data_IF_693929251653
#
_entry.id   IF_693929251653
#
_cell.length_a   1.000
_cell.length_b   1.000
_cell.length_c   1.000
_cell.angle_alpha   90.00
_cell.angle_beta   90.00
_cell.angle_gamma   90.00
#
_symmetry.space_group_name_H-M   'P 1'
#
loop_
_entity.id
_entity.type
_entity.pdbx_description
1 polymer ?
#
# COMPACT_ATOMS: atom_id res chain seq x y z
N UNK A 1 -9.41 10.37 26.70
CA UNK A 1 -9.84 10.12 25.20
C UNK A 1 -9.96 8.89 25.44
N UNK A 2 -10.90 7.85 25.24
CA UNK A 2 -11.11 6.84 24.70
C UNK A 2 -11.08 6.03 23.93
N UNK A 3 -9.77 5.80 23.08
CA UNK A 3 -9.56 5.04 22.44
C UNK A 3 -10.57 3.73 22.26
N UNK A 4 -11.75 3.72 21.40
CA UNK A 4 -12.60 2.31 21.43
C UNK A 4 -11.32 1.79 19.87
N UNK A 5 -11.30 0.39 20.88
CA UNK A 5 -10.55 -0.44 19.92
C UNK A 5 -11.56 -1.35 19.57
N UNK A 6 -11.73 -1.12 17.84
CA UNK A 6 -12.99 -1.89 17.36
C UNK A 6 -12.48 -2.95 17.14
N UNK A 7 -13.00 -4.25 17.78
CA UNK A 7 -12.56 -5.65 17.27
C UNK A 7 -12.40 -6.34 16.00
N UNK A 8 -10.87 -6.41 15.51
CA UNK A 8 -10.70 -6.85 14.35
C UNK A 8 -11.15 -8.08 13.73
N UNK A 9 -12.18 -8.42 13.80
CA UNK A 9 -12.76 -9.49 13.51
C UNK A 9 -11.91 -10.64 12.25
N UNK A 10 -11.23 -11.49 12.56
CA UNK A 10 -10.87 -11.98 11.67
C UNK A 10 -11.17 -12.68 10.02
N UNK A 11 -11.87 -11.65 9.19
CA UNK A 11 -12.78 -12.20 7.98
C UNK A 11 -11.81 -12.93 7.24
N UNK A 12 -12.43 -14.16 7.38
CA UNK A 12 -11.85 -14.83 5.90
C UNK A 12 -12.09 -14.95 4.72
N UNK A 13 -13.11 -14.08 4.41
CA UNK A 13 -13.28 -13.55 3.22
C UNK A 13 -13.00 -11.76 2.95
N UNK A 14 -12.46 -12.23 1.66
CA UNK A 14 -11.65 -10.66 1.15
C UNK A 14 -13.28 -9.89 0.35
N UNK A 15 -13.42 -9.04 0.35
CA UNK A 15 -14.68 -8.24 0.17
C UNK A 15 -14.20 -6.51 -0.49
N UNK A 16 -14.81 -6.81 -1.69
CA UNK A 16 -14.47 -5.50 -2.84
C UNK A 16 -15.53 -4.69 -3.10
N UNK A 17 -15.31 -3.33 -2.94
CA UNK A 17 -16.27 -2.61 -3.64
C UNK A 17 -15.73 -1.77 -4.61
N UNK A 18 -17.09 -1.35 -6.03
CA UNK A 18 -16.56 0.11 -6.46
C UNK A 18 -16.17 0.97 -6.02
N UNK A 19 -15.03 1.52 -6.72
CA UNK A 19 -14.51 2.70 -6.06
C UNK A 19 -15.05 3.61 -7.06
N UNK A 20 -15.67 5.65 -6.96
CA UNK A 20 -16.30 6.15 -6.97
C UNK A 20 -15.87 6.52 -8.52
N UNK A 21 -15.47 5.77 -9.58
CA UNK A 21 -14.66 5.76 -10.54
C UNK A 21 -15.01 4.85 -12.00
N UNK A 22 -13.97 4.88 -12.71
CA UNK A 22 -14.49 3.76 -14.45
C UNK A 22 -13.49 2.74 -14.11
N UNK A 23 -12.95 2.72 -12.90
CA UNK A 23 -12.26 1.56 -12.28
C UNK A 23 -11.54 1.52 -10.95
N UNK A 24 -11.30 0.43 -10.71
CA UNK A 24 -10.97 0.27 -9.34
C UNK A 24 -11.73 -0.27 -8.00
N UNK A 25 -11.07 -0.67 -7.03
CA UNK A 25 -11.85 -1.53 -5.58
C UNK A 25 -11.00 -1.26 -4.65
N UNK A 26 -12.13 -0.25 -3.83
CA UNK A 26 -11.87 -0.78 -2.27
C UNK A 26 -11.76 -2.10 -1.75
N UNK A 27 -10.70 -2.53 -1.13
CA UNK A 27 -10.63 -3.92 -0.82
C UNK A 27 -10.75 -4.13 0.86
N UNK A 28 -11.46 -4.74 1.51
CA UNK A 28 -11.34 -5.12 2.76
C UNK A 28 -11.53 -7.15 3.41
N UNK A 29 -11.45 -6.89 4.75
CA UNK A 29 -11.09 -8.32 5.02
C UNK A 29 -9.74 -8.77 5.31
N UNK A 30 -8.44 -8.01 4.65
CA UNK A 30 -7.12 -8.07 4.58
C UNK A 30 -6.16 -7.12 5.89
N UNK A 31 -5.91 -7.59 6.70
CA UNK A 31 -4.62 -6.96 7.46
C UNK A 31 -3.37 -7.25 7.19
N UNK A 32 -2.56 -6.25 6.54
CA UNK A 32 -0.79 -6.52 6.81
C UNK A 32 -0.54 -6.91 7.52
N UNK A 33 -0.66 -6.67 8.90
CA UNK A 33 0.22 -6.82 10.18
C UNK A 33 0.29 -8.59 10.29
N UNK A 34 -1.05 -9.12 10.37
CA UNK A 34 -0.94 -10.35 9.93
C UNK A 34 -0.16 -11.56 9.13
N UNK A 35 0.12 -10.69 8.01
CA UNK A 35 0.14 -11.17 6.88
C UNK A 35 -0.94 -11.76 5.89
N UNK A 36 -0.29 -11.88 4.97
CA UNK A 36 -1.13 -12.48 3.47
C UNK A 36 -1.00 -13.49 3.13
N UNK A 37 -2.07 -14.66 3.38
CA UNK A 37 -1.65 -15.87 2.92
C UNK A 37 -1.77 -16.14 1.37
N UNK A 38 -1.02 -17.11 0.76
CA UNK A 38 -0.52 -17.21 -0.96
C UNK A 38 -2.14 -17.28 -1.43
N UNK A 39 -3.25 -18.26 -0.63
CA UNK A 39 -4.55 -17.55 -1.55
C UNK A 39 -5.49 -16.71 -1.32
N UNK A 40 -5.01 -15.97 -0.61
CA UNK A 40 -5.43 -14.23 -0.34
C UNK A 40 -4.81 -13.38 -1.06
N UNK A 41 -3.55 -13.93 -1.66
CA UNK A 41 -2.32 -12.97 -2.37
C UNK A 41 -3.03 -13.02 -3.69
N UNK A 42 -3.22 -14.30 -4.35
CA UNK A 42 -3.68 -15.05 -5.49
C UNK A 42 -4.44 -14.20 -5.64
N UNK A 43 -5.45 -13.99 -5.28
CA UNK A 43 -6.91 -13.47 -4.96
C UNK A 43 -6.88 -11.57 -5.54
N UNK A 44 -6.07 -11.25 -4.39
CA UNK A 44 -5.97 -9.69 -4.39
C UNK A 44 -4.63 -9.66 -5.84
N UNK A 45 -3.97 -10.22 -6.34
CA UNK A 45 -3.21 -10.28 -7.48
C UNK A 45 -4.44 -9.89 -8.85
N UNK A 46 -5.25 -11.52 -8.74
CA UNK A 46 -6.42 -11.29 -10.20
C UNK A 46 -6.99 -10.29 -10.55
N UNK A 47 -7.08 -9.99 -8.67
CA UNK A 47 -8.33 -8.26 -8.58
C UNK A 47 -7.31 -7.01 -8.84
N UNK A 48 -6.13 -6.86 -8.93
CA UNK A 48 -5.07 -5.98 -9.02
C UNK A 48 -5.47 -5.87 -10.93
N UNK A 49 -4.76 -7.10 -11.52
CA UNK A 49 -5.35 -7.10 -12.91
C UNK A 49 -6.43 -6.62 -13.48
N UNK A 50 -7.47 -7.44 -12.90
CA UNK A 50 -8.92 -7.02 -13.65
C UNK A 50 -9.73 -5.60 -13.45
N UNK A 51 -9.03 -4.89 -12.59
CA UNK A 51 -9.35 -3.30 -11.93
C UNK A 51 -8.19 -2.24 -11.72
N UNK A 52 -7.05 -3.07 -11.93
CA UNK A 52 -6.29 -1.42 -12.07
C UNK A 52 -5.67 -0.81 -10.94
N UNK A 53 -6.55 -0.50 -10.32
CA UNK A 53 -5.85 -0.47 -8.71
C UNK A 53 -6.84 -0.60 -7.91
N UNK A 54 -6.01 -0.98 -6.62
CA UNK A 54 -7.03 -1.37 -5.35
C UNK A 54 -6.63 -0.58 -4.36
N UNK A 55 -7.59 -0.46 -3.09
CA UNK A 55 -7.10 0.53 -2.30
C UNK A 55 -7.54 -0.35 -0.73
N UNK A 56 -6.74 -1.00 -0.38
CA UNK A 56 -6.40 -1.36 1.25
C UNK A 56 -7.08 -1.16 2.14
N UNK A 57 -8.16 -1.20 2.79
CA UNK A 57 -8.66 -0.39 3.73
C UNK A 57 -8.34 -0.18 5.25
N UNK A 58 -8.45 0.51 6.21
CA UNK A 58 -8.10 -0.01 7.21
C UNK A 58 -6.92 -0.70 7.32
N UNK A 59 -6.22 -0.41 7.03
CA UNK A 59 -4.24 -0.57 7.43
C UNK A 59 -3.86 0.02 8.54
N UNK A 60 -3.25 -0.51 9.66
CA UNK A 60 -2.42 -0.04 10.35
C UNK A 60 -1.32 -1.56 10.62
N UNK A 61 0.03 -1.21 10.06
CA UNK A 61 1.00 -1.79 10.21
C UNK A 61 2.10 -0.97 10.25
N UNK A 62 3.23 -1.65 10.45
CA UNK A 62 5.17 -1.55 10.64
C UNK A 62 5.20 -1.48 9.32
N UNK A 63 6.43 -0.69 9.36
CA UNK A 63 7.04 -0.15 7.98
C UNK A 63 8.02 -1.73 7.36
N UNK A 64 7.97 -2.50 8.22
CA UNK A 64 8.94 -3.96 8.47
C UNK A 64 7.81 -4.63 7.22
N UNK A 65 6.02 -5.02 8.13
CA UNK A 65 5.23 -5.46 7.51
C UNK A 65 4.49 -5.01 6.24
N UNK A 66 4.89 -3.68 5.73
CA UNK A 66 4.61 -3.05 5.02
C UNK A 66 5.38 -3.29 3.28
N UNK A 67 6.80 -3.54 4.24
CA UNK A 67 8.01 -4.18 2.96
C UNK A 67 7.77 -5.91 2.85
N UNK A 68 7.41 -6.09 3.71
CA UNK A 68 7.20 -7.42 3.57
C UNK A 68 5.84 -7.94 2.81
N UNK A 69 4.90 -7.01 2.67
CA UNK A 69 4.04 -7.57 1.52
C UNK A 69 4.22 -6.59 0.44
N UNK A 70 4.88 -5.80 0.42
CA UNK A 70 5.70 -5.47 -1.20
C UNK A 70 6.36 -6.18 -1.65
N UNK A 71 7.01 -7.27 -0.91
CA UNK A 71 8.08 -8.36 -1.43
C UNK A 71 7.15 -9.36 -2.21
N UNK A 72 6.16 -9.43 -1.87
CA UNK A 72 4.99 -10.48 -2.25
C UNK A 72 5.09 -10.30 -3.75
N UNK A 73 5.13 -9.05 -4.10
CA UNK A 73 4.85 -8.46 -5.56
C UNK A 73 6.00 -8.44 -6.56
N UNK A 74 7.29 -9.13 -5.51
CA UNK A 74 8.47 -8.90 -6.37
C UNK A 74 9.43 -8.28 -5.48
N UNK A 75 10.88 -8.06 -6.22
CA UNK A 75 11.83 -7.76 -5.70
C UNK A 75 11.94 -5.92 -6.19
N UNK A 76 11.52 -5.41 -4.81
CA UNK A 76 11.75 -3.63 -4.76
C UNK A 76 13.26 -2.99 -5.73
N UNK A 77 12.97 -2.23 -6.38
CA UNK A 77 13.83 -1.38 -7.10
C UNK A 77 13.70 -0.28 -6.26
N UNK A 78 15.55 -0.46 -5.87
CA UNK A 78 16.11 0.77 -5.03
C UNK A 78 16.10 2.13 -5.87
N UNK A 79 15.07 3.19 -5.17
CA UNK A 79 15.40 4.41 -6.04
C UNK A 79 16.61 5.09 -6.61
N UNK A 80 16.89 4.96 -7.81
CA UNK A 80 18.23 6.16 -7.92
C UNK A 80 18.59 6.82 -7.01
N UNK A 81 17.99 7.79 -6.79
CA UNK A 81 18.07 9.39 -6.00
C UNK A 81 18.01 8.49 -4.30
N UNK A 82 19.65 8.12 -4.00
CA UNK A 82 20.06 7.68 -2.51
C UNK A 82 19.02 8.12 -1.25
N UNK A 83 19.24 10.19 -1.37
CA UNK A 83 18.48 10.83 -0.64
C UNK A 83 16.97 10.72 -0.82
N UNK A 84 17.06 9.82 -1.42
CA UNK A 84 14.96 10.14 -1.59
C UNK A 84 14.70 8.82 -0.92
N UNK A 85 15.42 7.36 -0.43
CA UNK A 85 14.96 6.44 0.23
C UNK A 85 15.13 6.10 1.83
N UNK A 86 14.03 5.84 2.48
CA UNK A 86 13.58 5.77 3.64
C UNK A 86 15.24 5.40 4.54
N UNK A 87 15.53 5.93 5.73
CA UNK A 87 16.41 5.98 6.43
C UNK A 87 15.87 4.09 7.11
N UNK A 88 17.33 3.62 7.13
CA UNK A 88 16.96 2.39 7.05
C UNK A 88 16.42 0.91 6.66
N UNK A 89 15.77 1.70 5.29
CA UNK A 89 14.50 0.69 4.82
C UNK A 89 15.09 1.16 3.03
N UNK A 90 16.03 1.06 2.50
CA UNK A 90 16.72 1.43 1.07
C UNK A 90 15.57 0.91 0.12
N UNK A 91 14.65 -0.01 0.33
CA UNK A 91 14.01 -0.40 -0.24
C UNK A 91 12.34 0.18 -0.55
N UNK A 92 12.46 1.06 0.41
CA UNK A 92 11.55 1.77 0.69
C UNK A 92 11.71 3.66 0.29
N UNK A 93 10.42 4.36 -0.29
CA UNK A 93 10.88 5.47 -0.40
C UNK A 93 9.39 6.47 0.39
N UNK A 94 10.33 7.66 1.00
CA UNK A 94 8.31 8.81 1.65
C UNK A 94 8.05 9.28 0.49
N UNK A 95 7.00 9.47 0.24
CA UNK A 95 6.24 10.36 -0.55
C UNK A 95 5.30 11.21 0.55
N UNK A 96 5.58 12.65 0.49
CA UNK A 96 5.04 13.29 1.67
C UNK A 96 5.07 15.17 0.62
N UNK A 97 3.68 15.82 0.64
CA UNK A 97 3.17 16.60 0.53
C UNK A 97 2.97 17.68 1.22
N UNK A 98 2.49 16.99 2.65
CA UNK A 98 2.34 18.58 3.70
C UNK A 98 3.21 18.85 4.49
N UNK A 99 3.12 20.25 4.53
CA UNK A 99 4.33 21.15 5.77
C UNK A 99 3.95 20.26 6.92
N UNK A 100 5.21 20.36 7.59
CA UNK A 100 5.03 20.09 9.29
C UNK A 100 4.75 18.74 9.72
N UNK A 101 4.04 18.21 8.86
CA UNK A 101 4.04 16.86 8.61
C UNK A 101 4.77 15.32 8.36
N UNK A 102 5.02 15.88 7.20
CA UNK A 102 6.36 14.74 6.37
C UNK A 102 7.48 15.11 6.77
N UNK A 103 8.24 14.08 7.08
CA UNK A 103 9.27 14.54 7.25
C UNK A 103 10.36 14.88 5.76
N UNK A 104 9.61 14.62 4.90
CA UNK A 104 9.87 14.68 2.97
C UNK A 104 8.67 15.36 2.48
N UNK A 105 9.02 16.90 1.85
CA UNK A 105 7.93 17.18 1.20
C UNK A 105 8.36 16.95 -0.31
N UNK A 106 8.37 16.21 -1.06
CA UNK A 106 8.39 15.74 -2.15
C UNK A 106 6.76 15.40 -2.73
N UNK A 107 6.60 16.94 -4.10
CA UNK A 107 5.87 16.35 -4.88
C UNK A 107 6.07 15.94 -6.42
N UNK A 108 6.54 14.96 -6.16
CA UNK A 108 7.24 13.63 -7.08
C UNK A 108 5.80 13.35 -7.92
N UNK A 109 5.17 13.44 -7.44
CA UNK A 109 3.37 12.70 -8.52
C UNK A 109 3.40 13.59 -8.54
N UNK A 110 2.87 15.03 -9.00
CA UNK A 110 2.45 16.42 -9.48
C UNK A 110 2.00 16.09 -10.90
N UNK A 111 2.54 15.39 -11.39
CA UNK A 111 2.20 15.04 -12.89
C UNK A 111 1.71 14.29 -13.42
N UNK A 112 0.31 13.96 -14.69
CA UNK A 112 0.42 12.32 -14.96
C UNK A 112 1.71 12.19 -15.43
N UNK A 113 1.79 10.44 -15.06
CA UNK A 113 2.53 9.31 -15.03
C UNK A 113 2.59 7.98 -15.16
N UNK A 114 3.36 7.31 -15.44
CA UNK A 114 3.45 5.67 -15.18
C UNK A 114 5.15 5.62 -14.85
N UNK A 115 5.30 5.54 -13.00
CA UNK A 115 6.71 5.32 -12.77
C UNK A 115 7.93 4.54 -13.69
N UNK A 116 9.10 5.19 -13.74
CA UNK A 116 9.84 4.68 -14.48
C UNK A 116 9.69 4.38 -15.92
N UNK A 117 8.83 5.17 -16.73
CA UNK A 117 8.99 5.49 -18.11
C UNK A 117 9.71 6.72 -18.69
N UNK A 118 10.58 6.86 -18.22
CA UNK A 118 11.80 7.71 -19.18
C UNK A 118 12.87 6.91 -20.22
#
# INVERSE_FOLDING_TARGET
MLCLSIPRGKSEMIRYEKLDGPFGRSVYGLDLADGIPDGKFQRLTKALYDHRVLVLKNQACSVDQYLKFGRLWGTPIQHVVHTSRTPDYPDLLSVGNLPDKDDVSRNSAAFWHTDQAY
#
